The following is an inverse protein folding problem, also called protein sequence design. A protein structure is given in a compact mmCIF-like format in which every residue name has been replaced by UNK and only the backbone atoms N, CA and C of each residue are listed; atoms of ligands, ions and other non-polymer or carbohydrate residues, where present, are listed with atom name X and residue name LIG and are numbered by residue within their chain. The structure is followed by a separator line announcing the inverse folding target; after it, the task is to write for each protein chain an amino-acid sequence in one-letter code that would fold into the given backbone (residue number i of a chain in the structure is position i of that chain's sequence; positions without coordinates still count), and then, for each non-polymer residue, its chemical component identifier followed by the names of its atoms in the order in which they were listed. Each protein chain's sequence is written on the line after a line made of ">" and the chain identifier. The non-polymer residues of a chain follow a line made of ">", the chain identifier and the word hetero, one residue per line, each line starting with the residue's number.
data_IF_524352503978
#
_entry.id   IF_524352503978
#
_cell.length_a   1.000
_cell.length_b   1.000
_cell.length_c   1.000
_cell.angle_alpha   90.00
_cell.angle_beta   90.00
_cell.angle_gamma   90.00
#
_symmetry.space_group_name_H-M   'P 1'
#
loop_
_entity.id
_entity.type
_entity.pdbx_description
1 polymer ?
#
# COMPACT_ATOMS: atom_id res chain seq x y z
N UNK A 1 -2.99 -2.58 -17.12
CA UNK A 1 -1.59 -2.37 -16.68
C UNK A 1 -1.95 -1.31 -15.37
N UNK A 2 -2.01 -2.03 -14.20
CA UNK A 2 -2.39 -1.54 -13.00
C UNK A 2 -1.42 -0.26 -12.71
N UNK A 3 -1.84 0.53 -12.19
CA UNK A 3 -0.94 1.50 -11.56
C UNK A 3 -0.78 1.45 -10.71
N UNK A 4 0.31 0.29 -10.40
CA UNK A 4 1.18 -0.47 -9.52
C UNK A 4 1.71 0.91 -7.82
N UNK A 5 1.98 1.38 -8.82
CA UNK A 5 2.46 3.32 -7.91
C UNK A 5 0.78 3.46 -7.19
N UNK A 6 -0.15 3.46 -7.66
CA UNK A 6 -1.35 4.00 -7.42
C UNK A 6 -1.96 2.78 -5.71
N UNK A 7 -1.41 1.75 -6.30
CA UNK A 7 -1.76 0.64 -5.31
C UNK A 7 -1.10 0.84 -4.33
N UNK A 8 0.67 0.75 -4.30
CA UNK A 8 1.57 1.00 -3.17
C UNK A 8 1.16 2.11 -2.45
N UNK A 9 1.00 3.40 -2.92
CA UNK A 9 0.63 4.68 -2.30
C UNK A 9 -0.55 4.35 -1.44
N UNK A 10 -2.10 3.91 -1.93
CA UNK A 10 -2.96 3.91 -1.40
C UNK A 10 -2.85 2.89 0.11
N UNK A 11 -1.97 1.76 -0.11
CA UNK A 11 -1.82 0.69 0.61
C UNK A 11 -0.80 1.44 1.90
N UNK A 12 0.04 1.98 1.79
CA UNK A 12 1.04 2.67 2.67
C UNK A 12 0.60 4.02 3.68
N UNK A 13 -0.31 4.56 3.29
CA UNK A 13 -1.72 5.73 3.18
C UNK A 13 -2.89 4.81 4.39
N UNK A 14 -3.21 3.84 4.25
CA UNK A 14 -3.61 3.02 4.88
C UNK A 14 -3.20 2.30 6.00
N UNK A 15 -1.84 1.98 6.01
CA UNK A 15 -1.07 1.13 7.05
C UNK A 15 -0.89 2.80 8.34
N UNK A 16 -1.20 4.21 7.87
CA UNK A 16 -1.26 5.10 9.35
C UNK A 16 -2.14 5.35 10.13
N UNK A 17 -3.33 4.49 9.69
CA UNK A 17 -4.32 4.03 10.47
C UNK A 17 -3.86 3.25 12.06
N UNK A 18 -3.87 3.53 13.19
CA UNK A 18 -3.77 2.70 14.39
C UNK A 18 -4.36 1.26 14.30
N UNK A 19 -3.61 0.23 14.41
CA UNK A 19 -3.98 -0.90 14.55
C UNK A 19 -3.73 -1.73 12.92
N UNK A 20 -3.87 -1.02 12.11
CA UNK A 20 -3.45 -1.33 10.53
C UNK A 20 -2.20 -2.00 10.04
N UNK A 21 -1.86 -3.12 11.30
CA UNK A 21 -0.55 -3.79 10.95
C UNK A 21 -0.51 -4.45 9.37
N UNK A 22 0.80 -5.60 9.44
CA UNK A 22 0.93 -6.34 8.48
C UNK A 22 -0.15 -7.03 8.38
N UNK A 23 -0.31 -7.65 9.12
CA UNK A 23 -1.34 -8.88 8.69
C UNK A 23 -3.10 -8.19 8.25
N UNK A 24 -3.05 -6.88 8.50
CA UNK A 24 -4.50 -6.41 8.25
C UNK A 24 -4.14 -5.72 6.75
N UNK A 25 -2.65 -5.41 6.12
CA UNK A 25 -2.24 -4.87 4.86
C UNK A 25 -2.93 -6.02 3.91
N UNK A 26 -2.24 -7.15 4.34
CA UNK A 26 -2.37 -9.11 3.66
C UNK A 26 -4.09 -8.78 3.60
N UNK A 27 -4.91 -8.81 4.47
CA UNK A 27 -6.58 -8.85 4.36
C UNK A 27 -7.15 -7.38 3.65
N UNK A 28 -6.54 -6.33 3.22
CA UNK A 28 -7.10 -5.19 2.69
C UNK A 28 -6.70 -5.30 1.21
N UNK A 29 -5.39 -6.03 0.91
CA UNK A 29 -4.69 -5.69 -0.23
C UNK A 29 -6.02 -6.16 -0.99
N UNK A 30 -6.25 -7.61 -1.37
CA UNK A 30 -7.24 -7.57 -2.48
C UNK A 30 -8.15 -6.69 -2.81
N UNK A 31 -8.46 -5.58 -2.06
CA UNK A 31 -9.93 -4.89 -2.06
C UNK A 31 -9.28 -3.51 -2.73
N UNK A 32 -7.88 -2.83 -2.10
CA UNK A 32 -7.84 -2.11 -2.57
C UNK A 32 -6.80 -2.26 -4.40
N UNK A 33 -6.46 -3.80 -4.37
CA UNK A 33 -6.21 -3.92 -5.61
C UNK A 33 -7.12 -3.81 -6.63
N UNK A 34 -8.38 -4.01 -6.37
CA UNK A 34 -9.61 -4.44 -7.11
C UNK A 34 -9.79 -2.77 -7.64
N UNK A 35 -10.27 -1.94 -6.17
CA UNK A 35 -10.02 -0.19 -6.58
C UNK A 35 -8.68 -0.24 -7.52
N UNK A 36 -7.69 -0.29 -7.19
CA UNK A 36 -6.82 0.33 -8.22
C UNK A 36 -6.97 -0.32 -9.45
N UNK A 37 -7.11 -1.17 -10.19
CA UNK A 37 -7.85 -1.86 -11.27
C UNK A 37 -8.94 -1.03 -11.88
N UNK A 38 -9.78 -0.90 -11.46
CA UNK A 38 -10.78 -0.12 -12.05
C UNK A 38 -11.13 1.78 -12.05
N UNK A 39 -9.48 2.13 -11.71
CA UNK A 39 -8.71 3.35 -11.35
C UNK A 39 -9.98 4.20 -10.29
N UNK A 40 -10.52 3.38 -9.42
CA UNK A 40 -11.45 3.92 -8.27
C UNK A 40 -10.70 4.52 -6.97
N UNK A 41 -9.20 4.78 -6.88
CA UNK A 41 -8.69 4.88 -5.65
C UNK A 41 -8.75 6.66 -5.63
N UNK A 42 -9.33 6.70 -4.45
CA UNK A 42 -10.10 8.04 -4.23
C UNK A 42 -10.00 8.37 -2.83
N UNK A 43 -9.88 8.94 -1.55
CA UNK A 43 -10.27 9.69 -0.47
C UNK A 43 -11.42 8.89 -0.33
N UNK A 44 -12.23 9.36 -0.84
CA UNK A 44 -13.79 8.57 -0.16
C UNK A 44 -13.61 7.35 -0.01
N UNK A 45 -13.07 6.55 -1.30
CA UNK A 45 -12.96 4.63 -1.36
C UNK A 45 -12.49 4.43 -0.21
N UNK A 46 -11.42 4.60 0.16
CA UNK A 46 -10.48 4.67 1.18
C UNK A 46 -10.68 5.07 2.77
N UNK A 47 -11.98 6.20 2.54
CA UNK A 47 -12.25 5.91 3.87
C UNK A 47 -13.23 5.39 4.81
N UNK A 48 -14.15 4.85 3.42
CA UNK A 48 -15.09 3.57 3.93
C UNK A 48 -14.10 2.05 4.44
N UNK A 49 -12.79 1.74 3.78
CA UNK A 49 -12.01 0.72 4.42
C UNK A 49 -11.55 1.56 5.37
N UNK A 50 -11.09 2.68 5.96
CA UNK A 50 -10.25 3.29 7.02
C UNK A 50 -11.05 2.96 8.39
N UNK A 51 -12.62 3.04 7.89
CA UNK A 51 -13.45 3.13 9.04
C UNK A 51 -14.37 1.68 9.35
N UNK A 52 -14.02 0.91 8.63
CA UNK A 52 -14.88 -0.89 8.48
C UNK A 52 -13.86 -0.90 9.66
N UNK A 53 -15.60 -1.74 10.36
CA UNK A 53 -15.72 -2.53 11.90
C UNK A 53 -15.46 -1.50 12.90
N UNK A 54 -15.66 -0.15 12.73
CA UNK A 54 -15.67 1.17 13.66
C UNK A 54 -17.34 1.56 14.24
N UNK A 55 -17.73 1.75 15.25
CA UNK A 55 -18.92 1.88 15.06
C UNK A 55 -19.74 4.01 15.10
N UNK A 56 -18.30 4.62 15.32
CA UNK A 56 -17.73 6.16 14.72
C UNK A 56 -16.68 6.61 13.86
N UNK A 57 -17.40 6.98 12.80
CA UNK A 57 -15.94 6.96 12.09
C UNK A 57 -14.68 8.07 12.57
N UNK A 58 -13.28 7.36 12.65
CA UNK A 58 -12.36 8.32 12.98
C UNK A 58 -11.89 8.63 12.19
N UNK A 59 -11.77 8.59 10.50
CA UNK A 59 -11.08 9.13 9.63
C UNK A 59 -11.65 9.67 8.96
N UNK A 60 -11.75 11.09 8.38
CA UNK A 60 -12.31 11.47 6.95
C UNK A 60 -11.52 11.35 5.99
N UNK A 61 -12.09 11.94 4.73
CA UNK A 61 -11.35 11.85 3.13
C UNK A 61 -10.53 13.29 3.25
N UNK A 62 -10.04 14.20 4.21
CA UNK A 62 -9.14 14.94 4.23
C UNK A 62 -7.79 14.73 4.78
N UNK A 63 -8.34 13.67 6.09
CA UNK A 63 -7.13 13.62 6.62
C UNK A 63 -6.40 12.16 5.07
N UNK A 64 -7.05 11.13 5.02
CA UNK A 64 -7.16 10.49 4.31
C UNK A 64 -6.45 10.82 2.52
N UNK A 65 -6.84 12.02 2.66
CA UNK A 65 -6.09 12.79 1.17
C UNK A 65 -4.75 13.30 1.40
N UNK A 66 -4.66 13.80 2.47
CA UNK A 66 -3.25 14.35 2.95
C UNK A 66 -2.07 13.06 3.13
N UNK A 67 -2.69 11.84 3.70
CA UNK A 67 -2.14 10.92 3.57
C UNK A 67 -1.32 10.51 2.24
N UNK A 68 -2.82 10.04 1.35
CA UNK A 68 -2.39 9.82 -0.24
C UNK A 68 -1.11 11.05 -0.66
N UNK A 69 -1.24 11.99 -0.83
CA UNK A 69 -0.59 13.58 -1.19
C UNK A 69 0.78 12.84 -0.79
N UNK A 70 1.43 12.96 0.90
CA UNK A 70 2.27 12.47 1.29
C UNK A 70 3.15 11.39 0.98
N UNK A 71 2.60 10.28 1.11
CA UNK A 71 2.92 8.86 0.33
C UNK A 71 3.48 8.98 -1.13
N UNK A 72 2.90 9.52 -1.59
CA UNK A 72 3.14 10.06 -3.46
C UNK A 72 4.06 10.58 -3.28
N UNK A 73 4.26 12.03 -2.63
CA UNK A 73 6.12 12.39 -2.93
C UNK A 73 6.91 11.76 -2.05
N UNK A 74 6.69 10.54 -0.61
CA UNK A 74 7.65 10.36 -0.07
C UNK A 74 8.14 9.37 -1.27
N UNK A 75 7.34 8.28 -2.15
CA UNK A 75 7.29 7.58 -3.63
C UNK A 75 8.73 8.27 -4.73
N UNK A 76 7.84 9.47 -4.37
CA UNK A 76 9.01 10.72 -6.06
C UNK A 76 10.05 10.91 -5.00
N UNK A 77 10.17 11.04 -3.83
CA UNK A 77 11.64 10.74 -3.28
C UNK A 77 12.23 9.78 -3.02
N UNK A 78 11.90 8.94 -3.34
CA UNK A 78 12.87 7.63 -2.75
C UNK A 78 13.04 7.31 -4.28
N UNK A 79 12.27 7.38 -5.13
CA UNK A 79 12.71 7.22 -6.66
C UNK A 79 13.88 8.03 -7.08
N UNK A 80 13.63 9.46 -7.04
CA UNK A 80 14.81 9.84 -6.78
C UNK A 80 16.40 9.36 -6.41
N UNK A 81 16.45 8.76 -5.40
CA UNK A 81 17.23 7.86 -4.56
C UNK A 81 17.42 6.60 -4.69
N UNK A 82 17.14 6.28 -6.09
CA UNK A 82 16.97 5.08 -6.32
C UNK A 82 16.86 3.84 -5.47
N UNK A 83 15.65 4.48 -4.61
CA UNK A 83 14.56 3.06 -4.06
C UNK A 83 13.43 3.51 -4.48
N UNK A 84 13.01 1.95 -4.68
CA UNK A 84 11.79 1.21 -5.18
C UNK A 84 11.01 0.29 -4.07
N UNK A 85 9.92 0.37 -4.09
CA UNK A 85 8.60 -0.34 -3.64
C UNK A 85 8.18 -1.33 -3.92
N UNK A 86 8.27 -2.92 -3.67
CA UNK A 86 7.45 -4.18 -3.75
C UNK A 86 6.88 -3.88 -2.75
N UNK A 87 5.33 -4.54 -3.14
CA UNK A 87 4.33 -5.07 -2.01
C UNK A 87 4.31 -6.44 -2.84
N UNK A 88 3.36 -6.70 -1.77
CA UNK A 88 3.42 -8.48 -1.59
C UNK A 88 2.36 -8.89 -2.88
N UNK A 89 1.65 -8.13 -3.64
CA UNK A 89 1.18 -8.19 -4.84
C UNK A 89 2.10 -7.81 -6.23
N UNK A 90 3.13 -7.00 -6.00
CA UNK A 90 3.98 -6.88 -6.90
C UNK A 90 4.54 -7.64 -7.89
N UNK A 91 4.52 -7.61 -9.00
CA UNK A 91 5.34 -8.97 -9.46
C UNK A 91 7.07 -9.46 -9.38
N UNK A 92 7.63 -7.84 -8.75
CA UNK A 92 8.62 -8.48 -8.44
C UNK A 92 9.25 -8.83 -7.03
N UNK A 93 8.06 -9.08 -6.65
CA UNK A 93 7.80 -9.02 -4.88
C UNK A 93 8.69 -11.17 -4.30
N UNK A 94 10.04 -10.91 -4.31
CA UNK A 94 10.76 -12.32 -3.77
C UNK A 94 9.90 -13.63 -3.55
N UNK A 95 9.86 -14.39 -4.41
CA UNK A 95 9.02 -15.97 -4.10
C UNK A 95 9.48 -16.85 -2.79
N UNK A 96 10.90 -16.13 -2.11
CA UNK A 96 11.55 -16.74 -0.98
C UNK A 96 10.90 -15.88 0.14
N UNK A 97 10.61 -14.69 0.03
CA UNK A 97 9.49 -14.33 1.14
C UNK A 97 8.22 -14.60 1.38
N UNK A 98 7.52 -15.29 0.62
CA UNK A 98 6.24 -15.57 0.06
C UNK A 98 6.01 -16.72 1.37
N UNK A 99 7.07 -17.52 1.25
CA UNK A 99 6.66 -18.80 2.25
C UNK A 99 6.51 -18.68 3.81
N UNK A 100 7.60 -17.26 4.22
CA UNK A 100 7.62 -17.43 5.97
C UNK A 100 6.52 -16.83 5.95
N UNK A 101 6.68 -17.02 7.31
CA UNK A 101 5.28 -16.78 8.54
C UNK A 101 6.01 -14.96 8.66
N UNK A 102 4.29 -14.43 8.54
CA UNK A 102 4.39 -13.20 8.26
C UNK A 102 5.26 -12.54 7.14
N UNK A 103 5.11 -12.55 6.12
CA UNK A 103 6.12 -11.83 4.97
C UNK A 103 5.99 -10.04 5.20
N UNK A 104 7.03 -9.06 5.21
CA UNK A 104 6.13 -7.84 5.52
C UNK A 104 5.90 -7.41 4.14
N UNK A 105 4.60 -6.81 4.15
CA UNK A 105 3.96 -6.41 2.85
C UNK A 105 4.45 -5.45 2.27
N UNK A 106 5.56 -4.52 2.75
CA UNK A 106 6.30 -3.45 1.63
C UNK A 106 7.75 -4.09 2.11
N UNK A 107 8.38 -4.10 0.47
CA UNK A 107 9.54 -4.22 0.94
C UNK A 107 10.42 -3.03 0.33
N UNK A 108 11.21 -2.25 0.57
CA UNK A 108 11.99 -1.06 0.31
C UNK A 108 12.93 -1.41 0.02
N UNK A 109 13.70 -1.21 -1.02
CA UNK A 109 15.06 -1.69 -1.67
C UNK A 109 15.67 -1.06 -2.83
N UNK A 110 16.89 -1.38 -2.68
CA UNK A 110 18.00 -0.04 -3.63
C UNK A 110 18.86 -0.64 -4.64
N UNK A 111 18.75 -0.92 -5.72
CA UNK A 111 19.28 -1.99 -6.93
C UNK A 111 18.54 -3.25 -7.28
N UNK A 112 19.07 -4.06 -7.71
CA UNK A 112 18.57 -5.43 -8.07
C UNK A 112 17.70 -6.37 -7.49
N UNK A 113 16.46 -6.79 -7.13
CA UNK A 113 16.09 -7.77 -6.34
C UNK A 113 15.80 -8.76 -7.27
N UNK A 114 15.58 -8.95 -8.57
CA UNK A 114 15.44 -10.07 -9.13
C UNK A 114 16.43 -11.63 -8.78
N UNK A 115 17.49 -11.48 -8.27
CA UNK A 115 18.14 -12.64 -8.11
C UNK A 115 17.42 -13.19 -6.86
N UNK A 116 16.65 -12.48 -6.30
CA UNK A 116 15.71 -13.04 -5.04
C UNK A 116 14.60 -13.73 -5.37
N UNK A 117 13.77 -13.54 -6.51
CA UNK A 117 13.00 -14.36 -7.01
C UNK A 117 12.93 -15.77 -7.32
#
# INVERSE_FOLDING_TARGET
>A
MVDEDGFAVAMMALRRIKGFGNAKMFELAPRVLELAEKGEISPESLVAIANEGTIVPRYDSTEIKSWLDAERSNCEDWEKQGIQVATAQSSDYPDALKGIRSPPFFLYYKGDIAPLS
#
